data_IF_267748310179
#
_entry.id   IF_267748310179
#
_cell.length_a   1.000
_cell.length_b   1.000
_cell.length_c   1.000
_cell.angle_alpha   90.00
_cell.angle_beta   90.00
_cell.angle_gamma   90.00
#
_symmetry.space_group_name_H-M   'P 1'
#
loop_
_entity.id
_entity.type
_entity.pdbx_description
1 polymer ?
2 non-polymer ?
3 water ?
#
# COMPACT_ATOMS: atom_id res chain seq x y z
N UNK A 13 4.44 -0.29 -11.38
CA UNK A 13 4.20 0.89 -10.55
C UNK A 13 2.70 1.07 -10.22
N UNK A 14 1.83 0.29 -10.86
CA UNK A 14 0.38 0.32 -10.60
C UNK A 14 0.01 -0.93 -9.79
N UNK A 15 -0.77 -0.73 -8.70
CA UNK A 15 -1.26 -1.86 -7.91
C UNK A 15 -2.77 -1.78 -7.74
N UNK A 16 -3.38 -2.95 -7.65
CA UNK A 16 -4.83 -3.08 -7.46
C UNK A 16 -5.11 -3.59 -6.07
N UNK A 17 -5.95 -2.86 -5.32
CA UNK A 17 -6.35 -3.32 -4.00
C UNK A 17 -7.68 -4.07 -4.22
N UNK A 18 -7.74 -5.33 -3.80
CA UNK A 18 -8.93 -6.14 -3.96
C UNK A 18 -10.06 -5.62 -3.06
N UNK A 19 -11.25 -5.39 -3.66
CA UNK A 19 -12.43 -4.95 -2.94
C UNK A 19 -13.36 -6.11 -2.75
N UNK A 20 -13.14 -7.17 -3.55
CA UNK A 20 -14.00 -8.37 -3.52
C UNK A 20 -13.15 -9.60 -3.62
N UNK A 21 -13.63 -10.70 -3.02
CA UNK A 21 -13.01 -11.99 -3.09
C UNK A 21 -13.09 -12.47 -4.55
N UNK A 22 -11.95 -12.93 -5.08
CA UNK A 22 -11.95 -13.50 -6.42
C UNK A 22 -11.37 -14.90 -6.36
N UNK A 23 -12.27 -15.90 -6.36
CA UNK A 23 -11.93 -17.30 -6.28
C UNK A 23 -11.51 -17.74 -7.68
N UNK A 24 -10.24 -18.15 -7.86
CA UNK A 24 -9.77 -18.60 -9.17
C UNK A 24 -10.37 -19.95 -9.49
N UNK A 25 -10.88 -20.12 -10.72
CA UNK A 25 -11.44 -21.40 -11.16
C UNK A 25 -10.61 -21.95 -12.28
N UNK A 26 -10.15 -21.07 -13.19
CA UNK A 26 -9.33 -21.43 -14.34
C UNK A 26 -7.88 -21.48 -13.88
N UNK A 27 -7.06 -22.36 -14.49
CA UNK A 27 -5.64 -22.44 -14.08
C UNK A 27 -4.83 -21.15 -14.25
N UNK A 28 -5.21 -20.27 -15.20
CA UNK A 28 -4.47 -19.02 -15.43
C UNK A 28 -5.05 -17.83 -14.61
N UNK A 29 -6.04 -18.11 -13.74
CA UNK A 29 -6.64 -17.03 -12.94
C UNK A 29 -5.90 -16.80 -11.64
N UNK A 30 -5.88 -15.55 -11.18
CA UNK A 30 -5.23 -15.17 -9.93
C UNK A 30 -6.24 -15.18 -8.80
N UNK A 31 -5.99 -15.99 -7.76
CA UNK A 31 -6.87 -16.11 -6.60
C UNK A 31 -6.53 -15.01 -5.60
N UNK A 32 -7.53 -14.29 -5.07
CA UNK A 32 -7.25 -13.24 -4.07
C UNK A 32 -8.43 -12.96 -3.16
N UNK A 33 -8.13 -12.32 -2.03
CA UNK A 33 -9.07 -11.97 -0.98
C UNK A 33 -9.14 -10.47 -0.88
N UNK A 34 -10.23 -9.94 -0.27
CA UNK A 34 -10.40 -8.49 -0.01
C UNK A 34 -9.15 -7.95 0.69
N UNK A 35 -8.64 -6.80 0.26
CA UNK A 35 -7.48 -6.19 0.89
C UNK A 35 -6.14 -6.58 0.33
N UNK A 36 -6.06 -7.66 -0.47
CA UNK A 36 -4.79 -8.06 -1.13
C UNK A 36 -4.35 -6.96 -2.10
N UNK A 37 -3.04 -6.69 -2.15
CA UNK A 37 -2.45 -5.66 -3.03
C UNK A 37 -1.79 -6.40 -4.19
N UNK A 38 -2.34 -6.22 -5.39
CA UNK A 38 -1.91 -6.93 -6.60
C UNK A 38 -1.11 -6.02 -7.50
N UNK A 39 0.10 -6.46 -7.93
CA UNK A 39 0.90 -5.66 -8.87
C UNK A 39 0.29 -5.85 -10.25
N UNK A 40 -0.03 -4.75 -10.93
CA UNK A 40 -0.63 -4.84 -12.27
C UNK A 40 0.48 -5.03 -13.28
N UNK A 41 0.41 -6.14 -14.05
CA UNK A 41 1.42 -6.46 -15.06
C UNK A 41 0.96 -6.04 -16.45
N UNK A 42 -0.34 -6.22 -16.76
CA UNK A 42 -0.90 -5.89 -18.06
C UNK A 42 -2.40 -5.72 -18.02
N UNK A 43 -2.93 -4.94 -18.96
CA UNK A 43 -4.35 -4.70 -19.13
C UNK A 43 -4.75 -5.51 -20.35
N UNK A 44 -5.64 -6.48 -20.17
CA UNK A 44 -6.08 -7.35 -21.26
C UNK A 44 -7.44 -6.90 -21.79
N UNK A 45 -7.95 -7.59 -22.82
CA UNK A 45 -9.25 -7.31 -23.44
C UNK A 45 -10.40 -7.79 -22.55
N UNK A 46 -11.60 -7.24 -22.78
CA UNK A 46 -12.88 -7.58 -22.15
C UNK A 46 -12.90 -7.47 -20.60
N UNK A 47 -12.27 -6.43 -20.07
CA UNK A 47 -12.28 -6.13 -18.64
C UNK A 47 -11.42 -7.01 -17.74
N UNK A 48 -10.39 -7.66 -18.30
CA UNK A 48 -9.49 -8.50 -17.51
C UNK A 48 -8.12 -7.85 -17.40
N UNK A 49 -7.44 -8.09 -16.27
CA UNK A 49 -6.09 -7.59 -16.03
C UNK A 49 -5.22 -8.79 -15.71
N UNK A 50 -3.89 -8.65 -15.86
CA UNK A 50 -2.94 -9.68 -15.43
C UNK A 50 -2.17 -9.06 -14.27
N UNK A 51 -2.03 -9.81 -13.20
CA UNK A 51 -1.33 -9.31 -12.03
C UNK A 51 -0.52 -10.35 -11.31
N UNK A 52 0.20 -9.88 -10.28
CA UNK A 52 1.08 -10.70 -9.45
C UNK A 52 0.77 -10.48 -7.99
N UNK A 53 0.69 -11.58 -7.22
CA UNK A 53 0.38 -11.57 -5.80
C UNK A 53 0.98 -12.78 -5.14
N UNK A 54 1.80 -12.54 -4.10
CA UNK A 54 2.50 -13.56 -3.29
C UNK A 54 3.27 -14.59 -4.18
N UNK A 55 3.98 -14.07 -5.19
CA UNK A 55 4.80 -14.89 -6.09
C UNK A 55 4.05 -15.61 -7.18
N UNK A 56 2.73 -15.38 -7.29
CA UNK A 56 1.88 -16.01 -8.31
C UNK A 56 1.40 -14.98 -9.29
N UNK A 57 1.24 -15.40 -10.56
CA UNK A 57 0.77 -14.54 -11.65
C UNK A 57 -0.52 -15.13 -12.23
N UNK A 58 -1.47 -14.27 -12.58
CA UNK A 58 -2.71 -14.71 -13.14
C UNK A 58 -3.57 -13.58 -13.62
N UNK A 59 -4.69 -13.93 -14.25
CA UNK A 59 -5.63 -12.95 -14.78
C UNK A 59 -6.83 -12.84 -13.82
N UNK A 60 -7.50 -11.69 -13.85
CA UNK A 60 -8.64 -11.43 -12.98
C UNK A 60 -9.47 -10.26 -13.53
N UNK A 61 -10.75 -10.13 -13.13
CA UNK A 61 -11.55 -8.98 -13.59
C UNK A 61 -11.15 -7.65 -12.94
N UNK A 62 -11.02 -6.64 -13.77
CA UNK A 62 -10.74 -5.27 -13.39
C UNK A 62 -11.75 -4.73 -12.30
N UNK A 63 -13.07 -5.05 -12.44
CA UNK A 63 -14.16 -4.61 -11.55
C UNK A 63 -13.98 -5.06 -10.07
N UNK A 64 -13.11 -6.08 -9.81
CA UNK A 64 -12.91 -6.60 -8.46
C UNK A 64 -11.85 -5.85 -7.65
N UNK A 65 -11.17 -4.89 -8.27
CA UNK A 65 -10.10 -4.13 -7.62
C UNK A 65 -10.28 -2.63 -7.80
N UNK A 66 -9.52 -1.85 -6.99
CA UNK A 66 -9.43 -0.40 -7.10
C UNK A 66 -7.99 -0.15 -7.50
N UNK A 67 -7.74 0.52 -8.64
CA UNK A 67 -6.37 0.79 -9.07
C UNK A 67 -5.77 2.01 -8.36
N UNK A 68 -4.51 1.87 -7.91
CA UNK A 68 -3.75 2.90 -7.19
C UNK A 68 -2.39 3.11 -7.83
N UNK A 69 -1.91 4.37 -7.86
CA UNK A 69 -0.53 4.59 -8.31
C UNK A 69 0.43 4.29 -7.15
N UNK A 70 1.48 3.46 -7.39
CA UNK A 70 2.47 3.09 -6.38
N UNK B 13 -9.31 16.92 1.72
CA UNK B 13 -8.50 16.48 0.58
C UNK B 13 -8.08 15.00 0.70
N UNK B 14 -8.44 14.34 1.83
CA UNK B 14 -8.17 12.92 2.07
C UNK B 14 -9.48 12.15 1.99
N UNK B 15 -9.48 11.01 1.29
CA UNK B 15 -10.67 10.19 1.24
C UNK B 15 -10.31 8.73 1.48
N UNK B 16 -11.29 7.98 1.90
CA UNK B 16 -11.14 6.56 2.15
C UNK B 16 -12.06 5.78 1.24
N UNK B 17 -11.55 4.66 0.72
CA UNK B 17 -12.35 3.75 -0.09
C UNK B 17 -12.70 2.56 0.86
N UNK B 18 -13.99 2.26 1.02
CA UNK B 18 -14.43 1.16 1.87
C UNK B 18 -14.11 -0.17 1.26
N UNK B 19 -13.44 -1.03 2.05
CA UNK B 19 -13.09 -2.39 1.62
C UNK B 19 -14.04 -3.37 2.28
N UNK B 20 -14.81 -2.89 3.28
CA UNK B 20 -15.74 -3.73 4.02
C UNK B 20 -17.02 -2.97 4.28
N UNK B 21 -18.14 -3.70 4.33
CA UNK B 21 -19.43 -3.17 4.68
C UNK B 21 -19.37 -2.74 6.17
N UNK B 22 -19.84 -1.50 6.47
CA UNK B 22 -19.94 -1.05 7.86
C UNK B 22 -21.33 -0.61 8.08
N UNK B 23 -22.11 -1.49 8.76
CA UNK B 23 -23.50 -1.28 9.12
C UNK B 23 -23.48 -0.33 10.33
N UNK B 24 -24.08 0.88 10.24
CA UNK B 24 -24.11 1.79 11.40
C UNK B 24 -25.15 1.27 12.38
N UNK B 25 -24.78 1.21 13.66
CA UNK B 25 -25.66 0.76 14.74
C UNK B 25 -25.94 1.89 15.67
N UNK B 26 -24.90 2.68 15.96
CA UNK B 26 -25.00 3.84 16.84
C UNK B 26 -25.47 5.05 16.02
N UNK B 27 -26.26 5.98 16.61
CA UNK B 27 -26.75 7.13 15.83
C UNK B 27 -25.67 8.03 15.18
N UNK B 28 -24.45 8.10 15.79
CA UNK B 28 -23.39 8.94 15.24
C UNK B 28 -22.46 8.18 14.25
N UNK B 29 -22.80 6.91 13.93
CA UNK B 29 -21.98 6.13 13.02
C UNK B 29 -22.36 6.35 11.56
N UNK B 30 -21.34 6.32 10.65
CA UNK B 30 -21.56 6.51 9.21
C UNK B 30 -21.76 5.14 8.59
N UNK B 31 -22.92 4.90 7.93
CA UNK B 31 -23.20 3.62 7.30
C UNK B 31 -22.59 3.60 5.88
N UNK B 32 -21.90 2.50 5.49
CA UNK B 32 -21.34 2.43 4.14
C UNK B 32 -21.17 1.01 3.60
N UNK B 33 -21.01 0.90 2.28
CA UNK B 33 -20.86 -0.36 1.54
C UNK B 33 -19.48 -0.39 0.90
N UNK B 34 -19.00 -1.58 0.53
CA UNK B 34 -17.72 -1.77 -0.18
C UNK B 34 -17.69 -0.88 -1.43
N UNK B 35 -16.58 -0.18 -1.63
CA UNK B 35 -16.41 0.68 -2.78
C UNK B 35 -16.82 2.13 -2.60
N UNK B 36 -17.56 2.44 -1.51
CA UNK B 36 -17.94 3.84 -1.22
C UNK B 36 -16.71 4.68 -0.97
N UNK B 37 -16.72 5.92 -1.47
CA UNK B 37 -15.61 6.88 -1.29
C UNK B 37 -16.05 7.87 -0.22
N UNK B 38 -15.36 7.85 0.92
CA UNK B 38 -15.71 8.67 2.09
C UNK B 38 -14.71 9.81 2.24
N UNK B 39 -15.21 11.07 2.40
CA UNK B 39 -14.33 12.20 2.66
C UNK B 39 -13.94 12.15 4.13
N UNK B 40 -12.64 12.17 4.42
CA UNK B 40 -12.16 12.14 5.79
C UNK B 40 -12.22 13.54 6.38
N UNK B 41 -12.97 13.70 7.49
CA UNK B 41 -13.13 15.00 8.15
C UNK B 41 -12.22 15.14 9.34
N UNK B 42 -12.00 14.05 10.10
CA UNK B 42 -11.15 14.06 11.29
C UNK B 42 -10.72 12.66 11.67
N UNK B 43 -9.56 12.58 12.33
CA UNK B 43 -9.03 11.34 12.85
C UNK B 43 -9.28 11.40 14.37
N UNK B 44 -10.09 10.49 14.89
CA UNK B 44 -10.42 10.47 16.31
C UNK B 44 -9.50 9.51 17.07
N UNK B 45 -9.80 9.28 18.35
CA UNK B 45 -9.05 8.37 19.17
C UNK B 45 -9.54 6.93 18.96
N UNK B 46 -8.70 5.95 19.34
CA UNK B 46 -8.96 4.51 19.36
C UNK B 46 -9.36 3.89 18.00
N UNK B 47 -8.70 4.32 16.92
CA UNK B 47 -8.90 3.76 15.58
C UNK B 47 -10.19 4.14 14.87
N UNK B 48 -10.81 5.26 15.25
CA UNK B 48 -12.02 5.74 14.61
C UNK B 48 -11.73 7.00 13.81
N UNK B 49 -12.49 7.20 12.73
CA UNK B 49 -12.39 8.39 11.88
C UNK B 49 -13.77 8.99 11.77
N UNK B 50 -13.85 10.28 11.42
CA UNK B 50 -15.11 10.93 11.13
C UNK B 50 -15.08 11.25 9.64
N UNK B 51 -16.16 10.92 8.94
CA UNK B 51 -16.22 11.13 7.51
C UNK B 51 -17.57 11.53 7.00
N UNK B 52 -17.62 11.83 5.69
CA UNK B 52 -18.83 12.25 5.00
C UNK B 52 -19.05 11.43 3.75
N UNK B 53 -20.30 11.01 3.52
CA UNK B 53 -20.69 10.21 2.36
C UNK B 53 -22.13 10.47 2.04
N UNK B 54 -22.38 10.89 0.77
CA UNK B 54 -23.72 11.15 0.24
C UNK B 54 -24.54 12.12 1.15
N UNK B 55 -23.88 13.18 1.62
CA UNK B 55 -24.51 14.21 2.46
C UNK B 55 -24.69 13.85 3.92
N UNK B 56 -24.19 12.69 4.33
CA UNK B 56 -24.25 12.22 5.73
C UNK B 56 -22.88 12.23 6.35
N UNK B 57 -22.82 12.52 7.68
CA UNK B 57 -21.58 12.57 8.44
C UNK B 57 -21.68 11.56 9.59
N UNK B 58 -20.57 10.92 9.91
CA UNK B 58 -20.55 9.98 11.01
C UNK B 58 -19.17 9.42 11.25
N UNK B 59 -19.07 8.61 12.29
CA UNK B 59 -17.82 7.99 12.67
C UNK B 59 -17.80 6.53 12.19
N UNK B 60 -16.60 5.98 12.00
CA UNK B 60 -16.42 4.61 11.53
C UNK B 60 -14.99 4.15 11.83
N UNK B 61 -14.72 2.85 11.85
CA UNK B 61 -13.35 2.39 12.10
C UNK B 61 -12.45 2.57 10.89
N UNK B 62 -11.25 3.06 11.16
CA UNK B 62 -10.18 3.25 10.21
C UNK B 62 -9.87 1.95 9.41
N UNK B 63 -9.89 0.78 10.08
CA UNK B 63 -9.54 -0.51 9.48
C UNK B 63 -10.51 -1.00 8.36
N UNK B 64 -11.68 -0.37 8.18
CA UNK B 64 -12.61 -0.79 7.11
C UNK B 64 -12.40 -0.06 5.79
N UNK B 65 -11.48 0.91 5.78
CA UNK B 65 -11.19 1.70 4.60
C UNK B 65 -9.70 1.69 4.26
N UNK B 66 -9.39 2.11 3.02
CA UNK B 66 -8.03 2.33 2.54
C UNK B 66 -7.95 3.81 2.26
N UNK B 67 -7.01 4.54 2.91
CA UNK B 67 -6.89 5.98 2.73
C UNK B 67 -6.15 6.34 1.45
N UNK B 68 -6.68 7.37 0.75
CA UNK B 68 -6.13 7.90 -0.50
C UNK B 68 -5.88 9.41 -0.37
N UNK B 69 -4.63 9.89 -0.65
CA UNK B 69 -4.37 11.35 -0.59
C UNK B 69 -5.01 12.11 -1.75
N UNK C 14 -1.86 18.98 6.33
CA UNK C 14 -0.80 18.84 7.33
C UNK C 14 0.36 17.99 6.79
N UNK C 15 1.59 18.49 7.00
CA UNK C 15 2.81 17.82 6.57
C UNK C 15 3.74 17.54 7.74
N UNK C 16 4.52 16.47 7.61
CA UNK C 16 5.51 16.05 8.59
C UNK C 16 6.89 15.95 7.98
N UNK C 17 7.85 16.72 8.52
CA UNK C 17 9.24 16.69 8.03
C UNK C 17 9.98 15.66 8.88
N UNK C 18 10.61 14.67 8.23
CA UNK C 18 11.35 13.61 8.93
C UNK C 18 12.60 14.18 9.58
N UNK C 19 12.76 13.92 10.88
CA UNK C 19 13.93 14.36 11.66
C UNK C 19 14.86 13.18 11.85
N UNK C 20 14.32 11.96 11.66
CA UNK C 20 15.06 10.71 11.84
C UNK C 20 14.72 9.73 10.75
N UNK C 21 15.67 8.87 10.40
CA UNK C 21 15.47 7.83 9.41
C UNK C 21 14.54 6.78 10.01
N UNK C 22 13.52 6.38 9.27
CA UNK C 22 12.61 5.34 9.74
C UNK C 22 12.59 4.26 8.70
N UNK C 23 13.18 3.10 9.07
CA UNK C 23 13.28 1.94 8.21
C UNK C 23 12.06 1.05 8.39
N UNK C 24 11.25 0.93 7.31
CA UNK C 24 10.05 0.11 7.33
C UNK C 24 10.40 -1.37 7.36
N UNK C 25 9.69 -2.13 8.22
CA UNK C 25 9.85 -3.58 8.30
C UNK C 25 8.54 -4.25 7.88
N UNK C 26 7.42 -3.70 8.36
CA UNK C 26 6.08 -4.22 8.03
C UNK C 26 5.66 -3.71 6.65
N UNK C 27 4.84 -4.49 5.90
CA UNK C 27 4.40 -4.02 4.57
C UNK C 27 3.59 -2.71 4.58
N UNK C 28 2.87 -2.40 5.69
CA UNK C 28 2.07 -1.18 5.79
C UNK C 28 2.88 0.00 6.39
N UNK C 29 4.19 -0.18 6.63
CA UNK C 29 5.01 0.90 7.19
C UNK C 29 5.61 1.76 6.11
N UNK C 30 5.73 3.08 6.39
CA UNK C 30 6.31 3.98 5.43
C UNK C 30 7.80 4.13 5.71
N UNK C 31 8.61 3.87 4.69
CA UNK C 31 10.05 4.01 4.79
C UNK C 31 10.44 5.45 4.42
N UNK C 32 11.29 6.11 5.23
CA UNK C 32 11.70 7.49 4.91
C UNK C 32 13.06 7.85 5.49
N UNK C 33 13.65 8.92 4.95
CA UNK C 33 14.96 9.47 5.33
C UNK C 33 14.77 10.85 5.93
N UNK C 34 15.77 11.33 6.69
CA UNK C 34 15.78 12.67 7.28
C UNK C 34 15.53 13.71 6.16
N UNK C 35 14.65 14.68 6.42
CA UNK C 35 14.36 15.72 5.44
C UNK C 35 13.18 15.45 4.53
N UNK C 36 12.72 14.18 4.44
CA UNK C 36 11.55 13.85 3.61
C UNK C 36 10.31 14.56 4.14
N UNK C 37 9.48 15.09 3.23
CA UNK C 37 8.23 15.78 3.57
C UNK C 37 7.09 14.81 3.33
N UNK C 38 6.42 14.40 4.42
CA UNK C 38 5.35 13.41 4.39
C UNK C 38 3.99 14.07 4.57
N UNK C 39 3.03 13.77 3.66
CA UNK C 39 1.66 14.27 3.72
C UNK C 39 0.95 13.45 4.84
N UNK C 40 0.41 14.12 5.87
CA UNK C 40 -0.27 13.39 6.96
C UNK C 40 -1.70 13.06 6.53
N UNK C 41 -2.04 11.76 6.53
CA UNK C 41 -3.37 11.30 6.15
C UNK C 41 -4.27 11.06 7.34
N UNK C 42 -3.70 10.52 8.45
CA UNK C 42 -4.45 10.22 9.68
C UNK C 42 -3.54 10.11 10.88
N UNK C 43 -4.08 10.39 12.07
CA UNK C 43 -3.41 10.24 13.36
C UNK C 43 -4.00 8.97 13.99
N UNK C 44 -3.18 7.93 14.17
CA UNK C 44 -3.66 6.66 14.70
C UNK C 44 -3.40 6.53 16.21
N UNK C 45 -3.77 5.36 16.80
CA UNK C 45 -3.58 5.05 18.21
C UNK C 45 -2.10 4.73 18.50
N UNK C 46 -1.70 4.88 19.77
CA UNK C 46 -0.38 4.59 20.34
C UNK C 46 0.82 5.29 19.66
N UNK C 47 0.63 6.57 19.31
CA UNK C 47 1.67 7.41 18.73
C UNK C 47 2.10 7.13 17.30
N UNK C 48 1.20 6.53 16.50
CA UNK C 48 1.48 6.24 15.09
C UNK C 48 0.67 7.15 14.21
N UNK C 49 1.20 7.48 13.02
CA UNK C 49 0.53 8.31 12.03
C UNK C 49 0.49 7.56 10.72
N UNK C 50 -0.43 7.93 9.81
CA UNK C 50 -0.46 7.39 8.46
C UNK C 50 -0.12 8.55 7.53
N UNK C 51 0.75 8.30 6.58
CA UNK C 51 1.15 9.35 5.65
C UNK C 51 1.42 8.86 4.25
N UNK C 52 1.76 9.83 3.36
CA UNK C 52 2.08 9.58 1.96
C UNK C 52 3.39 10.26 1.58
N UNK C 53 4.25 9.56 0.84
CA UNK C 53 5.54 10.05 0.40
C UNK C 53 5.93 9.37 -0.91
N UNK C 54 6.23 10.18 -1.94
CA UNK C 54 6.65 9.75 -3.28
C UNK C 54 5.70 8.67 -3.89
N UNK C 55 4.39 8.91 -3.75
CA UNK C 55 3.35 8.01 -4.27
C UNK C 55 3.08 6.76 -3.46
N UNK C 56 3.72 6.62 -2.29
CA UNK C 56 3.55 5.47 -1.40
C UNK C 56 2.85 5.90 -0.12
N UNK C 57 2.08 5.01 0.50
CA UNK C 57 1.38 5.30 1.76
C UNK C 57 1.81 4.30 2.82
N UNK C 58 1.87 4.74 4.06
CA UNK C 58 2.25 3.87 5.15
C UNK C 58 2.15 4.50 6.51
N UNK C 59 2.34 3.68 7.55
CA UNK C 59 2.29 4.12 8.94
C UNK C 59 3.71 4.29 9.48
N UNK C 60 3.86 5.16 10.48
CA UNK C 60 5.17 5.48 11.08
C UNK C 60 4.96 6.15 12.45
N UNK C 61 5.94 6.04 13.39
CA UNK C 61 5.76 6.71 14.69
C UNK C 61 5.87 8.22 14.56
N UNK C 62 4.97 8.94 15.24
CA UNK C 62 4.84 10.40 15.33
C UNK C 62 6.16 11.08 15.74
N UNK C 63 6.89 10.50 16.73
CA UNK C 63 8.15 11.06 17.27
C UNK C 63 9.29 11.19 16.23
N UNK C 64 9.17 10.54 15.05
CA UNK C 64 10.20 10.60 14.01
C UNK C 64 10.06 11.82 13.07
N UNK C 65 8.98 12.59 13.21
CA UNK C 65 8.70 13.75 12.36
C UNK C 65 8.36 15.00 13.19
N UNK C 66 8.40 16.16 12.52
CA UNK C 66 8.00 17.46 13.08
C UNK C 66 6.81 17.88 12.22
N UNK C 67 5.64 18.07 12.86
CA UNK C 67 4.44 18.46 12.13
C UNK C 67 4.43 19.95 11.84
N UNK C 68 4.24 20.29 10.56
CA UNK C 68 4.15 21.68 10.11
C UNK C 68 2.82 21.87 9.34
N UNK C 69 1.76 22.34 10.05
CA UNK C 69 0.45 22.50 9.39
C UNK C 69 0.32 23.86 8.67
N UNK D 13 30.35 -11.98 -2.50
CA UNK D 13 31.27 -12.10 -3.63
C UNK D 13 30.69 -11.49 -4.90
N UNK D 14 29.40 -11.78 -5.23
CA UNK D 14 28.72 -11.21 -6.40
C UNK D 14 27.80 -10.08 -5.94
N UNK D 15 27.97 -8.90 -6.56
CA UNK D 15 27.16 -7.73 -6.28
C UNK D 15 26.40 -7.30 -7.53
N UNK D 16 25.23 -6.71 -7.31
CA UNK D 16 24.38 -6.20 -8.37
C UNK D 16 24.10 -4.74 -8.17
N UNK D 17 24.43 -3.92 -9.18
CA UNK D 17 24.21 -2.48 -9.12
C UNK D 17 22.84 -2.21 -9.73
N UNK D 18 21.97 -1.53 -8.98
CA UNK D 18 20.63 -1.21 -9.42
C UNK D 18 20.64 -0.19 -10.54
N UNK D 19 20.04 -0.53 -11.71
CA UNK D 19 19.96 0.35 -12.87
C UNK D 19 18.58 1.01 -12.89
N UNK D 20 17.61 0.41 -12.17
CA UNK D 20 16.22 0.88 -12.11
C UNK D 20 15.69 0.80 -10.70
N UNK D 21 14.74 1.68 -10.38
CA UNK D 21 14.05 1.71 -9.10
C UNK D 21 13.17 0.47 -9.04
N UNK D 22 13.27 -0.32 -7.96
CA UNK D 22 12.35 -1.44 -7.76
C UNK D 22 11.67 -1.21 -6.44
N UNK D 23 10.37 -0.92 -6.52
CA UNK D 23 9.51 -0.68 -5.39
C UNK D 23 8.91 -2.00 -4.93
N UNK D 24 9.30 -2.45 -3.72
CA UNK D 24 8.81 -3.70 -3.14
C UNK D 24 7.34 -3.58 -2.76
N UNK D 25 6.55 -4.60 -3.08
CA UNK D 25 5.14 -4.64 -2.72
C UNK D 25 4.90 -5.81 -1.77
N UNK D 26 5.52 -6.96 -2.06
CA UNK D 26 5.42 -8.18 -1.26
C UNK D 26 6.36 -8.08 -0.06
N UNK D 27 6.04 -8.72 1.09
CA UNK D 27 6.94 -8.65 2.26
C UNK D 27 8.34 -9.23 2.01
N UNK D 28 8.47 -10.23 1.09
CA UNK D 28 9.77 -10.85 0.81
C UNK D 28 10.51 -10.13 -0.34
N UNK D 29 9.98 -9.01 -0.86
CA UNK D 29 10.65 -8.28 -1.95
C UNK D 29 11.63 -7.25 -1.42
N UNK D 30 12.74 -7.05 -2.15
CA UNK D 30 13.77 -6.10 -1.77
C UNK D 30 13.54 -4.74 -2.44
N UNK D 31 13.34 -3.70 -1.64
CA UNK D 31 13.13 -2.35 -2.13
C UNK D 31 14.49 -1.69 -2.37
N UNK D 32 14.68 -1.04 -3.55
CA UNK D 32 15.94 -0.36 -3.85
C UNK D 32 15.79 0.77 -4.85
N UNK D 33 16.75 1.70 -4.83
CA UNK D 33 16.85 2.89 -5.68
C UNK D 33 18.02 2.69 -6.65
N UNK D 34 18.03 3.47 -7.77
CA UNK D 34 19.10 3.45 -8.79
C UNK D 34 20.47 3.69 -8.09
N UNK D 35 21.47 2.88 -8.44
CA UNK D 35 22.80 3.02 -7.88
C UNK D 35 23.08 2.22 -6.63
N UNK D 36 22.04 1.64 -5.99
CA UNK D 36 22.25 0.80 -4.80
C UNK D 36 23.07 -0.44 -5.18
N UNK D 37 24.00 -0.85 -4.32
CA UNK D 37 24.85 -2.03 -4.51
C UNK D 37 24.25 -3.14 -3.66
N UNK D 38 23.72 -4.18 -4.32
CA UNK D 38 23.04 -5.31 -3.67
C UNK D 38 23.92 -6.52 -3.69
N UNK D 39 24.12 -7.16 -2.51
CA UNK D 39 24.91 -8.39 -2.39
C UNK D 39 23.99 -9.54 -2.85
N UNK D 40 24.40 -10.27 -3.91
CA UNK D 40 23.59 -11.38 -4.46
C UNK D 40 23.74 -12.61 -3.56
N UNK D 41 22.62 -13.12 -3.05
CA UNK D 41 22.61 -14.28 -2.16
C UNK D 41 22.28 -15.56 -2.93
N UNK D 42 21.33 -15.48 -3.87
CA UNK D 42 20.91 -16.63 -4.67
C UNK D 42 20.24 -16.22 -5.97
N UNK D 43 20.29 -17.11 -6.98
CA UNK D 43 19.62 -16.95 -8.26
C UNK D 43 18.40 -17.88 -8.19
N UNK D 44 17.21 -17.32 -8.33
CA UNK D 44 15.98 -18.10 -8.22
C UNK D 44 15.36 -18.41 -9.57
N UNK D 45 14.20 -19.08 -9.54
CA UNK D 45 13.45 -19.44 -10.73
C UNK D 45 12.73 -18.20 -11.32
N UNK D 46 12.43 -18.27 -12.63
CA UNK D 46 11.68 -17.28 -13.43
C UNK D 46 12.25 -15.84 -13.42
N UNK D 47 13.57 -15.72 -13.49
CA UNK D 47 14.28 -14.44 -13.56
C UNK D 47 14.30 -13.58 -12.32
N UNK D 48 14.19 -14.20 -11.14
CA UNK D 48 14.25 -13.49 -9.86
C UNK D 48 15.56 -13.83 -9.14
N UNK D 49 16.07 -12.89 -8.34
CA UNK D 49 17.29 -13.06 -7.54
C UNK D 49 16.96 -12.74 -6.11
N UNK D 50 17.77 -13.24 -5.17
CA UNK D 50 17.63 -12.90 -3.75
C UNK D 50 18.89 -12.12 -3.40
N UNK D 51 18.71 -10.99 -2.74
CA UNK D 51 19.83 -10.14 -2.37
C UNK D 51 19.72 -9.48 -1.01
N UNK D 52 20.80 -8.82 -0.60
CA UNK D 52 20.93 -8.12 0.67
C UNK D 52 21.37 -6.67 0.44
N UNK D 53 20.71 -5.73 1.13
CA UNK D 53 21.00 -4.29 1.02
C UNK D 53 20.61 -3.60 2.31
N UNK D 54 21.57 -2.90 2.92
CA UNK D 54 21.41 -2.12 4.17
C UNK D 54 20.74 -2.94 5.30
N UNK D 55 21.21 -4.18 5.49
CA UNK D 55 20.73 -5.11 6.51
C UNK D 55 19.40 -5.79 6.23
N UNK D 56 18.86 -5.59 5.03
CA UNK D 56 17.59 -6.18 4.61
C UNK D 56 17.82 -7.20 3.52
N UNK D 57 16.99 -8.24 3.47
CA UNK D 57 17.08 -9.28 2.45
C UNK D 57 15.75 -9.37 1.73
N UNK D 58 15.80 -9.67 0.45
CA UNK D 58 14.60 -9.80 -0.35
C UNK D 58 14.85 -10.22 -1.76
N UNK D 59 13.76 -10.51 -2.49
CA UNK D 59 13.80 -10.96 -3.87
C UNK D 59 13.48 -9.79 -4.79
N UNK D 60 13.99 -9.86 -6.03
CA UNK D 60 13.82 -8.81 -7.04
C UNK D 60 14.10 -9.37 -8.44
N UNK D 61 13.52 -8.82 -9.55
CA UNK D 61 13.82 -9.37 -10.89
C UNK D 61 15.25 -9.06 -11.32
N UNK D 62 15.94 -10.04 -11.97
CA UNK D 62 17.33 -9.92 -12.44
C UNK D 62 17.55 -8.70 -13.36
N UNK D 63 16.56 -8.42 -14.24
CA UNK D 63 16.60 -7.33 -15.23
C UNK D 63 16.76 -5.91 -14.63
N UNK D 64 16.52 -5.72 -13.32
CA UNK D 64 16.63 -4.41 -12.68
C UNK D 64 18.07 -4.06 -12.22
N UNK D 65 19.00 -5.02 -12.31
CA UNK D 65 20.40 -4.83 -11.86
C UNK D 65 21.40 -5.27 -12.93
N UNK D 66 22.67 -4.85 -12.73
CA UNK D 66 23.80 -5.27 -13.54
C UNK D 66 24.71 -6.03 -12.58
N UNK D 67 24.98 -7.30 -12.90
CA UNK D 67 25.82 -8.15 -12.05
C UNK D 67 27.30 -7.91 -12.31
N UNK D 68 28.08 -7.85 -11.22
CA UNK D 68 29.54 -7.70 -11.24
C UNK D 68 30.08 -8.69 -10.20
N UNK D 69 30.77 -9.79 -10.61
CA UNK D 69 31.23 -10.77 -9.61
C UNK D 69 32.51 -10.34 -8.89
#
# INVERSE_FOLDING_TARGET
>A
GGAAQPAMAQGALTYGVALYRFQALEPNELDFEVGDKIRILATLEDGWLEGSLKGRTGIFPYRFVKLCPAAA
>B
GGAAQPAMAQGALTYGVALYRFQALEPNELDFEVGDKIRILATLEDGWLEGSLKGRTGIFPYRFVKLCPAAA
>C
GGAAQPAMAQGALTYGVALYRFQALEPNELDFEVGDKIRILATLEDGWLEGSLKGRTGIFPYRFVKLCPAAA
>D
GGAAQPAMAQGALTYGVALYRFQALEPNELDFEVGDKIRILATLEDGWLEGSLKGRTGIFPYRFVKLCPAAA
#
